data_IF_834367241800
#
_entry.id   IF_834367241800
#
_cell.length_a   1.000
_cell.length_b   1.000
_cell.length_c   1.000
_cell.angle_alpha   90.00
_cell.angle_beta   90.00
_cell.angle_gamma   90.00
#
_symmetry.space_group_name_H-M   'P 1'
#
loop_
_entity.id
_entity.type
_entity.pdbx_description
1 polymer ?
#
# COMPACT_ATOMS: atom_id res chain seq x y z
N UNK A 1 -8.08 6.51 -10.97
CA UNK A 1 -6.80 5.77 -9.96
C UNK A 1 -6.09 6.87 -9.19
N UNK A 2 -5.93 6.28 -7.97
CA UNK A 2 -5.40 6.82 -6.90
C UNK A 2 -4.12 5.32 -6.41
N UNK A 3 -2.57 6.15 -6.27
CA UNK A 3 -2.09 5.62 -5.45
C UNK A 3 -1.29 6.09 -4.37
N UNK A 4 -1.42 4.69 -3.41
CA UNK A 4 -0.54 5.31 -2.55
C UNK A 4 0.59 4.77 -2.45
N UNK A 5 1.69 5.15 -1.38
CA UNK A 5 3.20 4.84 -1.04
C UNK A 5 3.25 5.40 0.09
N UNK A 6 3.54 3.92 0.81
CA UNK A 6 3.91 4.04 2.27
C UNK A 6 4.90 3.72 2.28
N UNK A 7 6.05 3.98 2.71
CA UNK A 7 7.29 3.91 3.06
C UNK A 7 7.24 4.06 4.99
N UNK A 8 8.08 2.85 5.09
CA UNK A 8 8.59 2.41 6.73
C UNK A 8 9.34 2.17 6.86
N UNK A 9 9.84 2.31 8.31
CA UNK A 9 11.28 1.61 8.58
C UNK A 9 10.23 0.93 10.01
N UNK A 10 11.24 -0.11 10.57
CA UNK A 10 10.67 -0.34 11.79
C UNK A 10 11.82 -0.12 12.95
N UNK A 11 10.94 -0.36 14.07
CA UNK A 11 12.01 -0.24 15.20
C UNK A 11 13.17 -1.61 15.77
N UNK A 12 13.75 -1.60 16.40
CA UNK A 12 14.82 -2.37 17.06
C UNK A 12 13.88 -3.73 17.83
N UNK A 13 13.70 -5.06 17.15
CA UNK A 13 13.38 -6.06 18.01
C UNK A 13 11.88 -6.41 17.55
N UNK A 14 11.48 -5.40 16.56
CA UNK A 14 10.01 -6.03 16.07
C UNK A 14 10.78 -7.09 15.01
N UNK A 15 9.53 -8.28 15.41
CA UNK A 15 9.43 -9.74 14.63
C UNK A 15 9.18 -9.59 12.98
N UNK A 16 10.14 -9.42 12.21
CA UNK A 16 9.52 -9.56 10.87
C UNK A 16 8.69 -10.03 10.19
N UNK A 17 8.42 -11.47 10.92
CA UNK A 17 7.46 -12.45 10.27
C UNK A 17 5.87 -11.72 11.02
N UNK A 18 6.41 -11.47 11.91
CA UNK A 18 4.89 -10.55 12.51
C UNK A 18 4.16 -9.48 11.53
N UNK A 19 5.63 -8.84 11.01
CA UNK A 19 5.07 -7.79 10.14
C UNK A 19 5.01 -8.44 8.55
N UNK A 20 5.14 -9.51 8.44
CA UNK A 20 4.59 -10.34 7.46
C UNK A 20 3.33 -10.32 7.26
N UNK A 21 2.50 -11.32 8.75
CA UNK A 21 1.26 -11.56 8.82
C UNK A 21 0.52 -10.10 8.91
N UNK A 22 1.06 -9.25 9.02
CA UNK A 22 0.43 -7.57 9.66
C UNK A 22 0.07 -7.57 8.07
N UNK A 23 1.17 -7.35 6.88
CA UNK A 23 1.07 -7.20 5.88
C UNK A 23 0.01 -7.95 5.35
N UNK A 24 -0.12 -9.16 5.35
CA UNK A 24 -0.75 -10.30 4.42
C UNK A 24 -2.28 -9.91 4.70
N UNK A 25 -2.46 -9.77 6.42
CA UNK A 25 -3.60 -8.94 6.94
C UNK A 25 -4.28 -8.13 6.13
N UNK A 26 -3.85 -7.24 5.47
CA UNK A 26 -4.03 -5.66 5.14
C UNK A 26 -4.44 -5.93 3.80
N UNK A 27 -3.02 -6.92 2.98
CA UNK A 27 -3.62 -7.11 1.48
C UNK A 27 -4.84 -8.55 1.24
N UNK A 28 -5.21 -8.74 2.31
CA UNK A 28 -6.77 -9.56 2.19
C UNK A 28 -7.94 -8.29 2.70
N UNK A 29 -7.53 -7.95 3.48
CA UNK A 29 -8.60 -7.24 3.99
C UNK A 29 -8.60 -6.10 2.91
N UNK A 30 -7.81 -5.40 1.95
CA UNK A 30 -7.99 -4.38 0.84
C UNK A 30 -8.64 -4.84 -0.36
N UNK A 31 -7.71 -6.27 -0.48
CA UNK A 31 -8.37 -7.00 -1.47
C UNK A 31 -10.00 -7.11 -2.14
N UNK A 32 -10.49 -7.58 -1.04
CA UNK A 32 -12.14 -7.72 -0.17
C UNK A 32 -12.94 -6.73 -0.93
N UNK A 33 -12.10 -5.41 -1.01
CA UNK A 33 -12.77 -3.67 -1.08
C UNK A 33 -13.54 -3.24 -1.94
N UNK A 34 -14.54 -2.81 -2.82
CA UNK A 34 -14.78 -2.29 -3.82
C UNK A 34 -13.35 -1.21 -4.16
N UNK A 35 -13.36 -1.05 -5.50
CA UNK A 35 -12.66 -0.19 -6.04
C UNK A 35 -11.10 -0.46 -5.33
N UNK A 36 -10.52 -1.67 -4.84
CA UNK A 36 -9.25 -2.07 -5.06
C UNK A 36 -8.90 -2.56 -6.38
N UNK A 37 -7.60 -1.92 -6.90
CA UNK A 37 -6.93 -2.29 -7.98
C UNK A 37 -5.56 -3.21 -7.72
N UNK A 38 -5.01 -2.65 -6.67
CA UNK A 38 -3.40 -3.65 -6.37
C UNK A 38 -2.74 -3.51 -4.69
N UNK A 39 -2.31 -4.36 -4.75
CA UNK A 39 -1.15 -3.77 -3.26
C UNK A 39 0.15 -4.66 -3.52
N UNK A 40 1.21 -4.34 -3.21
CA UNK A 40 2.32 -4.87 -3.80
C UNK A 40 3.38 -4.21 -2.57
N UNK A 41 3.84 -5.04 -1.64
CA UNK A 41 5.30 -4.75 -0.88
C UNK A 41 6.58 -4.97 -0.96
N UNK A 42 7.59 -3.88 -0.96
CA UNK A 42 8.83 -4.13 -1.38
C UNK A 42 9.97 -3.38 -0.21
N UNK A 43 10.98 -4.65 -0.39
CA UNK A 43 12.05 -4.49 1.17
C UNK A 43 13.43 -3.63 0.02
N UNK A 44 13.79 -2.63 1.00
CA UNK A 44 15.10 -2.04 0.11
C UNK A 44 16.84 -2.58 1.18
N UNK A 45 17.46 -2.59 0.65
CA UNK A 45 18.58 -3.25 1.24
C UNK A 45 18.71 -2.17 2.28
N UNK A 46 18.98 -0.98 2.35
CA UNK A 46 18.89 0.24 3.25
C UNK A 46 17.46 0.02 4.69
N UNK A 47 16.90 -1.48 4.72
CA UNK A 47 16.07 -1.59 6.19
C UNK A 47 14.85 -0.73 5.50
N UNK A 48 14.50 0.03 4.58
CA UNK A 48 12.88 0.54 4.33
C UNK A 48 12.28 -0.55 3.45
N UNK A 49 11.03 -0.35 4.11
CA UNK A 49 10.25 -0.92 3.24
C UNK A 49 9.16 -0.36 3.08
N UNK A 50 8.29 -0.67 1.79
CA UNK A 50 7.51 0.58 0.47
C UNK A 50 6.41 -0.35 0.14
N UNK A 51 5.41 -0.09 0.87
CA UNK A 51 3.84 -0.67 0.10
C UNK A 51 3.35 0.20 -0.85
N UNK A 52 3.34 -0.20 -2.07
CA UNK A 52 2.39 0.53 -3.17
C UNK A 52 0.86 -0.14 -3.17
N UNK A 53 0.08 0.57 -3.03
CA UNK A 53 -1.29 0.20 -2.95
C UNK A 53 -2.37 1.05 -3.91
N UNK A 54 -2.95 0.41 -4.42
CA UNK A 54 -3.80 1.03 -5.44
C UNK A 54 -4.79 0.82 -5.44
N UNK A 55 -5.98 1.73 -5.30
CA UNK A 55 -7.40 2.19 -6.04
C UNK A 55 -7.62 2.96 -6.89
N UNK A 56 -9.61 2.38 -7.63
CA UNK A 56 -9.72 3.20 -8.57
C UNK A 56 -9.88 4.59 -8.30
N UNK A 57 -10.52 5.17 -7.24
CA UNK A 57 -10.94 6.40 -6.55
C UNK A 57 -10.44 6.58 -5.17
N UNK A 58 -10.86 7.85 -4.72
CA UNK A 58 -10.53 8.54 -3.39
C UNK A 58 -11.68 8.04 -2.59
N UNK A 59 -12.61 8.10 -3.50
CA UNK A 59 -14.03 7.16 -2.28
C UNK A 59 -13.53 6.08 -1.83
N UNK A 60 -12.66 5.08 -2.51
CA UNK A 60 -12.24 3.38 -2.40
C UNK A 60 -11.86 3.50 -1.09
N UNK A 61 -10.46 4.24 -1.68
CA UNK A 61 -9.43 5.19 -0.66
C UNK A 61 -9.83 5.35 0.88
N UNK A 62 -10.67 6.21 0.52
CA UNK A 62 -11.05 6.77 1.84
C UNK A 62 -12.45 5.54 2.90
N UNK A 63 -12.97 4.82 2.26
CA UNK A 63 -13.44 3.42 2.70
C UNK A 63 -12.37 2.59 3.22
N UNK A 64 -10.92 2.04 2.54
CA UNK A 64 -10.06 1.50 3.29
C UNK A 64 -9.32 2.15 4.45
N UNK A 65 -9.13 3.84 4.23
CA UNK A 65 -8.56 4.31 5.33
C UNK A 65 -9.60 4.20 6.71
N UNK A 66 -10.57 3.90 6.40
CA UNK A 66 -11.82 4.51 7.68
C UNK A 66 -12.22 3.39 7.90
N UNK A 67 -11.67 2.08 7.23
CA UNK A 67 -12.18 0.09 7.59
C UNK A 67 -11.73 0.07 9.30
N UNK A 68 -12.11 -0.50 9.87
CA UNK A 68 -12.30 -0.16 11.41
C UNK A 68 -10.62 -1.28 11.96
N UNK A 69 -10.73 -2.14 11.48
CA UNK A 69 -9.73 -3.01 11.22
C UNK A 69 -8.15 -2.18 10.75
N UNK A 70 -8.46 -1.56 9.64
CA UNK A 70 -6.87 -0.99 9.34
C UNK A 70 -6.43 0.11 10.08
N UNK A 71 -7.44 1.15 10.99
CA UNK A 71 -7.61 2.01 11.85
C UNK A 71 -6.70 1.50 12.99
N UNK A 72 -6.99 0.07 13.36
CA UNK A 72 -6.36 -0.55 14.66
C UNK A 72 -4.68 -0.97 14.01
N UNK A 73 -4.84 -1.49 12.97
CA UNK A 73 -3.53 -1.32 12.43
C UNK A 73 -2.14 -0.40 12.28
N UNK A 74 -3.49 0.57 12.15
CA UNK A 74 -2.47 1.87 11.98
C UNK A 74 -1.80 3.04 13.31
N UNK A 75 -3.33 2.57 14.39
CA UNK A 75 -2.58 2.95 15.93
C UNK A 75 -1.52 1.91 16.18
N UNK A 76 -1.39 0.49 16.12
CA UNK A 76 -0.31 -0.15 16.34
C UNK A 76 0.82 0.06 15.63
N UNK A 77 0.80 0.73 14.73
CA UNK A 77 1.74 0.79 13.48
C UNK A 77 2.67 1.91 14.40
N UNK A 78 2.10 3.06 14.99
CA UNK A 78 2.26 4.45 15.81
C UNK A 78 3.13 3.95 16.90
N UNK A 79 2.32 2.56 17.73
CA UNK A 79 2.43 2.43 19.05
C UNK A 79 3.54 1.57 19.17
N UNK A 80 3.90 0.41 18.52
CA UNK A 80 4.69 -0.29 19.02
C UNK A 80 5.46 -0.81 17.49
N UNK A 81 5.23 -0.65 15.99
CA UNK A 81 6.10 -1.30 15.11
C UNK A 81 7.04 -0.68 14.47
N UNK A 82 6.66 0.98 14.02
CA UNK A 82 7.47 1.94 13.06
C UNK A 82 8.32 2.67 14.23
N UNK A 83 9.41 2.67 13.75
CA UNK A 83 10.51 4.09 14.19
C UNK A 83 9.85 4.88 13.51
N UNK A 84 9.56 4.88 11.98
CA UNK A 84 9.43 6.11 11.26
C UNK A 84 8.17 5.87 9.90
N UNK A 85 7.34 6.55 9.14
CA UNK A 85 7.00 5.92 8.48
C UNK A 85 6.60 7.64 7.28
N UNK A 86 6.26 7.28 5.99
CA UNK A 86 5.61 8.07 4.88
C UNK A 86 4.80 7.44 4.41
N UNK A 87 3.32 8.38 3.92
CA UNK A 87 2.15 7.86 3.20
C UNK A 87 2.54 9.20 2.22
N UNK A 88 2.42 9.09 1.22
CA UNK A 88 2.04 10.09 0.27
C UNK A 88 0.34 9.33 -0.59
N UNK A 89 -0.31 9.87 -1.24
CA UNK A 89 -1.46 9.68 -1.88
C UNK A 89 -1.51 10.33 -3.25
N UNK A 90 -1.34 9.82 -4.45
CA UNK A 90 -1.02 10.24 -5.41
C UNK A 90 -2.19 10.00 -6.42
N UNK A 91 -2.73 11.16 -7.00
CA UNK A 91 -3.60 11.20 -8.09
C UNK A 91 -2.96 10.33 -9.84
N UNK A 92 -3.24 9.83 -10.09
CA UNK A 92 -2.66 9.20 -11.86
C UNK A 92 -2.49 10.43 -12.60
N UNK A 93 -1.85 11.02 -12.90
CA UNK A 93 -1.70 11.91 -14.04
C UNK A 93 -1.89 11.29 -15.74
N UNK A 94 -0.96 10.72 -15.54
CA UNK A 94 -0.60 9.72 -17.13
C UNK A 94 0.05 8.15 -16.58
N UNK A 95 -0.99 7.23 -17.29
CA UNK A 95 -0.75 6.28 -17.24
C UNK A 95 -0.54 5.19 -18.52
N UNK A 96 0.14 4.01 -18.64
CA UNK A 96 0.30 3.65 -20.10
C UNK A 96 0.82 2.43 -19.95
N UNK A 97 0.90 1.28 -20.78
CA UNK A 97 1.33 -0.45 -20.40
C UNK A 97 2.30 -0.63 -21.39
N UNK A 98 3.54 -1.51 -21.53
CA UNK A 98 3.94 -2.06 -22.62
C UNK A 98 4.03 -4.13 -22.59
N UNK A 99 3.58 -4.16 -23.68
CA UNK A 99 4.01 -5.69 -23.59
C UNK A 99 4.95 -5.68 -25.00
N UNK A 100 5.85 -6.98 -24.81
CA UNK A 100 6.34 -7.07 -26.08
C UNK A 100 5.80 -7.57 -27.00
N UNK A 101 4.30 -7.94 -27.34
CA UNK A 101 3.94 -8.23 -28.51
C UNK A 101 2.51 -7.17 -28.36
N UNK A 102 2.26 -6.50 -27.77
CA UNK A 102 0.84 -5.61 -28.05
C UNK A 102 2.35 -4.17 -28.30
N UNK A 103 2.97 -3.67 -28.35
CA UNK A 103 3.90 -2.53 -28.01
C UNK A 103 3.47 -1.80 -26.86
N UNK A 104 2.98 -0.25 -27.25
CA UNK A 104 2.51 0.29 -25.76
C UNK A 104 1.34 1.35 -26.22
N UNK A 105 0.52 0.98 -25.42
CA UNK A 105 -1.06 1.25 -24.92
C UNK A 105 -1.38 2.37 -23.83
N UNK A 106 -1.44 3.53 -24.09
CA UNK A 106 -2.29 4.71 -23.29
C UNK A 106 -3.55 4.12 -22.70
N UNK A 107 -3.21 4.18 -21.07
CA UNK A 107 -3.94 4.11 -20.17
C UNK A 107 -4.83 4.99 -20.23
N UNK A 108 -6.76 4.73 -19.84
CA UNK A 108 -7.63 5.98 -19.40
C UNK A 108 -6.68 7.44 -18.83
N UNK A 109 -7.86 8.68 -19.04
CA UNK A 109 -6.88 9.61 -18.62
C UNK A 109 -6.91 9.71 -17.24
#
# INVERSE_FOLDING_TARGET
MVVIVFRTRLRDGVDEQEMERVGARMYELASGMAGFVSYKDYAAADGEFVSVVEFDSLEALGAWRDHPEHREIQARGRSRYFSDYRVQVCTTVREYSFTLAGGRVEGPP
#
